data_IF_702550141757
#
_entry.id   IF_702550141757
#
_cell.length_a   1.000
_cell.length_b   1.000
_cell.length_c   1.000
_cell.angle_alpha   90.00
_cell.angle_beta   90.00
_cell.angle_gamma   90.00
#
_symmetry.space_group_name_H-M   'P 1'
#
loop_
_entity.id
_entity.type
_entity.pdbx_description
1 polymer ?
#
# COMPACT_ATOMS: atom_id res chain seq x y z
N UNK A 1 29.13 -44.89 -24.72
CA UNK A 1 29.67 -43.74 -24.44
C UNK A 1 30.37 -43.14 -23.30
N UNK A 2 31.88 -43.37 -23.71
CA UNK A 2 32.61 -42.99 -22.46
C UNK A 2 32.71 -40.95 -21.90
N UNK A 3 31.94 -40.71 -20.85
CA UNK A 3 32.53 -39.56 -20.99
C UNK A 3 33.75 -39.43 -20.76
N UNK A 4 34.25 -38.16 -21.63
CA UNK A 4 35.85 -38.52 -21.45
C UNK A 4 35.98 -36.97 -20.41
N UNK A 5 34.98 -36.18 -19.99
CA UNK A 5 35.59 -35.20 -18.98
C UNK A 5 35.32 -35.98 -17.33
N UNK A 6 36.24 -35.70 -16.68
CA UNK A 6 36.05 -35.96 -15.31
C UNK A 6 35.20 -35.64 -14.44
N UNK A 7 34.43 -36.43 -13.46
CA UNK A 7 33.27 -35.68 -12.79
C UNK A 7 34.07 -34.86 -11.63
N UNK A 8 33.41 -33.91 -11.51
CA UNK A 8 33.25 -32.42 -10.61
C UNK A 8 33.78 -32.78 -9.56
N UNK A 9 34.68 -32.42 -9.07
CA UNK A 9 35.20 -32.67 -7.13
C UNK A 9 33.93 -31.71 -6.58
N UNK A 10 34.06 -31.88 -4.89
CA UNK A 10 33.33 -31.37 -4.10
C UNK A 10 33.78 -30.12 -4.44
N UNK A 11 34.81 -29.56 -4.14
CA UNK A 11 35.36 -28.12 -4.38
C UNK A 11 34.88 -27.45 -5.76
N UNK A 12 34.92 -27.88 -6.52
CA UNK A 12 34.72 -27.25 -7.79
C UNK A 12 32.80 -27.38 -7.98
N UNK A 13 32.15 -28.12 -7.22
CA UNK A 13 30.61 -27.86 -7.05
C UNK A 13 30.65 -27.08 -6.42
N UNK A 14 31.30 -26.60 -5.18
CA UNK A 14 30.60 -26.07 -4.25
C UNK A 14 31.09 -24.94 -4.68
N UNK A 15 32.24 -24.06 -5.58
CA UNK A 15 33.03 -22.98 -6.22
C UNK A 15 31.83 -22.42 -7.18
N UNK A 16 31.27 -23.54 -7.80
CA UNK A 16 30.10 -23.12 -9.01
C UNK A 16 28.67 -22.77 -8.16
N UNK A 17 28.55 -23.03 -6.86
CA UNK A 17 27.03 -22.98 -6.05
C UNK A 17 27.33 -21.38 -5.87
N UNK A 18 28.74 -21.25 -5.32
CA UNK A 18 29.18 -19.85 -4.65
C UNK A 18 28.97 -18.66 -5.48
N UNK A 19 29.35 -19.26 -6.76
CA UNK A 19 29.37 -18.17 -8.30
C UNK A 19 28.03 -17.99 -8.69
N UNK A 20 27.23 -18.99 -8.77
CA UNK A 20 25.70 -18.71 -8.95
C UNK A 20 24.66 -18.04 -8.30
N UNK A 21 25.37 -18.25 -6.56
CA UNK A 21 24.49 -17.57 -5.80
C UNK A 21 24.59 -16.16 -5.75
N UNK A 22 25.85 -15.64 -6.56
CA UNK A 22 26.36 -14.39 -6.35
C UNK A 22 26.00 -13.59 -7.80
N UNK A 23 25.54 -14.38 -9.09
CA UNK A 23 24.76 -14.33 -9.97
C UNK A 23 23.31 -13.91 -10.15
N UNK A 24 23.16 -14.81 -8.88
CA UNK A 24 21.77 -14.55 -8.44
C UNK A 24 21.26 -13.46 -8.03
N UNK A 25 22.63 -13.09 -6.71
CA UNK A 25 22.19 -11.46 -6.29
C UNK A 25 22.26 -10.63 -6.58
N UNK A 26 22.92 -10.30 -8.03
CA UNK A 26 23.29 -9.20 -8.62
C UNK A 26 22.01 -9.24 -10.24
N UNK A 27 20.99 -10.23 -10.06
CA UNK A 27 19.58 -10.59 -11.10
C UNK A 27 18.67 -9.54 -10.37
N UNK A 28 18.87 -10.19 -9.02
CA UNK A 28 17.93 -9.82 -8.27
C UNK A 28 17.71 -8.22 -7.88
N UNK A 29 19.10 -7.82 -7.22
CA UNK A 29 19.06 -6.40 -7.32
C UNK A 29 19.03 -5.75 -8.33
N UNK A 30 19.34 -6.32 -9.73
CA UNK A 30 18.99 -5.08 -11.13
C UNK A 30 17.60 -5.22 -11.19
N UNK A 31 16.52 -5.87 -10.75
CA UNK A 31 15.57 -6.40 -11.17
C UNK A 31 14.72 -5.72 -10.02
N UNK A 32 14.83 -5.59 -8.87
CA UNK A 32 14.08 -5.18 -7.86
C UNK A 32 14.58 -3.97 -6.83
N UNK A 33 16.17 -3.73 -6.73
CA UNK A 33 16.91 -2.48 -6.73
C UNK A 33 16.05 -0.85 -6.75
N UNK A 34 15.35 -1.47 -7.55
CA UNK A 34 14.16 -0.16 -7.74
C UNK A 34 13.01 -0.31 -7.38
N UNK A 35 12.90 -0.26 -6.12
CA UNK A 35 11.68 -0.71 -5.61
C UNK A 35 10.60 0.05 -6.43
N UNK A 36 9.46 -0.29 -6.72
CA UNK A 36 8.41 0.28 -7.16
C UNK A 36 7.92 1.47 -5.23
N UNK A 37 7.95 2.86 -5.46
CA UNK A 37 7.98 3.71 -3.79
C UNK A 37 5.85 3.52 -4.63
N UNK A 38 5.50 3.56 -3.43
CA UNK A 38 4.09 3.56 -3.71
C UNK A 38 4.38 4.93 -2.92
N UNK A 39 2.87 5.83 -3.92
CA UNK A 39 2.87 6.95 -3.64
C UNK A 39 2.30 7.43 -1.97
N UNK A 40 3.69 7.76 -0.73
CA UNK A 40 3.21 8.25 0.86
C UNK A 40 1.68 8.76 0.33
N UNK A 41 0.64 8.26 0.79
CA UNK A 41 -0.80 9.11 0.95
C UNK A 41 -0.97 9.67 2.42
N UNK A 42 -1.06 11.48 2.20
CA UNK A 42 -0.39 12.44 3.47
C UNK A 42 -1.92 11.66 4.49
N UNK A 43 -1.31 11.32 5.66
CA UNK A 43 -2.32 11.24 6.56
C UNK A 43 -3.29 12.13 7.19
N UNK A 44 -2.73 13.42 6.03
CA UNK A 44 -3.78 14.96 6.35
C UNK A 44 -4.97 14.60 5.92
N UNK A 45 -6.12 14.30 7.21
CA UNK A 45 -7.41 13.85 7.27
C UNK A 45 -7.86 14.90 6.33
N UNK A 46 -8.48 14.73 4.74
CA UNK A 46 -9.54 15.42 4.59
C UNK A 46 -10.64 16.04 5.53
N UNK A 47 -10.97 15.75 6.48
CA UNK A 47 -11.92 15.81 7.97
C UNK A 47 -11.86 17.78 8.40
N UNK A 48 -10.83 18.39 8.00
CA UNK A 48 -10.79 19.31 8.25
C UNK A 48 -11.39 20.65 7.72
N UNK A 49 -12.08 20.09 6.50
CA UNK A 49 -12.74 20.71 5.58
C UNK A 49 -14.22 20.17 6.08
N UNK A 50 -14.71 19.18 6.97
CA UNK A 50 -15.97 18.64 7.20
C UNK A 50 -16.17 18.50 8.34
N UNK A 51 -14.91 19.56 9.54
CA UNK A 51 -15.26 19.27 11.08
C UNK A 51 -16.19 20.44 11.20
N UNK A 52 -17.09 20.07 11.73
CA UNK A 52 -18.26 20.90 11.88
C UNK A 52 -17.86 21.87 13.74
N UNK A 53 -17.81 23.11 12.50
CA UNK A 53 -17.23 24.08 13.61
C UNK A 53 -18.34 24.33 14.74
N UNK A 54 -17.92 23.95 15.93
CA UNK A 54 -18.82 23.99 17.23
C UNK A 54 -18.93 25.13 17.72
N UNK A 55 -18.75 26.38 17.24
CA UNK A 55 -18.87 28.11 17.29
C UNK A 55 -19.48 28.06 16.13
N UNK A 56 -19.92 27.78 15.31
CA UNK A 56 -21.05 27.95 14.11
C UNK A 56 -22.22 26.85 14.10
N UNK A 57 -23.00 27.78 15.14
CA UNK A 57 -24.11 26.54 15.07
C UNK A 57 -24.99 26.27 13.47
N UNK A 58 -25.62 25.01 13.14
CA UNK A 58 -25.95 24.50 12.48
C UNK A 58 -27.19 25.34 12.00
N UNK A 59 -27.24 26.06 10.97
CA UNK A 59 -28.52 27.16 10.87
C UNK A 59 -30.07 26.24 10.38
N UNK A 60 -30.14 25.27 10.13
CA UNK A 60 -31.34 24.15 9.67
C UNK A 60 -31.38 22.82 10.60
N UNK A 61 -32.02 22.58 11.10
CA UNK A 61 -31.81 21.27 11.39
C UNK A 61 -33.55 20.35 10.73
N UNK A 62 -32.97 19.07 9.91
CA UNK A 62 -33.70 18.46 9.29
C UNK A 62 -34.17 16.93 9.72
N UNK A 63 -35.22 16.91 9.94
CA UNK A 63 -36.15 15.55 10.47
C UNK A 63 -36.55 14.35 9.17
N UNK A 64 -36.04 13.52 9.69
CA UNK A 64 -36.46 11.94 8.80
C UNK A 64 -37.15 11.78 9.33
N UNK A 65 -38.90 11.49 9.06
CA UNK A 65 -39.63 10.80 9.16
C UNK A 65 -39.52 9.32 8.84
N UNK A 66 -39.06 8.41 9.55
CA UNK A 66 -38.71 7.14 9.48
C UNK A 66 -39.91 5.88 8.99
N UNK A 67 -40.63 6.61 9.61
CA UNK A 67 -41.96 5.60 9.17
C UNK A 67 -42.35 5.71 7.49
N UNK A 68 -42.70 7.99 6.96
CA UNK A 68 -43.08 8.03 5.83
C UNK A 68 -41.57 8.41 4.68
N UNK A 69 -40.73 8.41 5.38
CA UNK A 69 -39.55 8.56 4.84
C UNK A 69 -39.55 10.49 4.04
N UNK A 70 -40.62 11.27 5.20
CA UNK A 70 -40.63 12.78 4.62
C UNK A 70 -39.50 13.55 5.54
N UNK A 71 -39.10 14.43 4.60
CA UNK A 71 -38.15 15.16 5.29
C UNK A 71 -38.52 16.62 5.52
N UNK A 72 -38.32 16.59 6.76
CA UNK A 72 -38.77 18.54 7.20
C UNK A 72 -37.95 18.90 8.08
N UNK A 73 -37.48 20.22 7.33
CA UNK A 73 -36.49 20.81 7.72
C UNK A 73 -37.09 22.30 8.20
N UNK A 74 -36.31 22.61 9.22
CA UNK A 74 -36.63 23.74 10.61
C UNK A 74 -35.36 24.63 10.28
N UNK A 75 -35.88 25.59 10.95
CA UNK A 75 -34.27 26.64 11.44
C UNK A 75 -34.23 26.45 12.56
N UNK A 76 -32.84 26.54 12.75
CA UNK A 76 -32.63 26.67 13.90
C UNK A 76 -31.94 27.80 14.66
N UNK A 77 -33.42 27.96 15.57
CA UNK A 77 -32.91 29.32 16.21
C UNK A 77 -32.19 29.25 18.01
N UNK A 78 -31.58 28.21 18.17
CA UNK A 78 -31.12 27.86 19.58
C UNK A 78 -29.92 29.29 19.79
#
# INVERSE_FOLDING_TARGET
>A
IRTLTPPKTRHESNLMVDKLSEIRMEIEDKIYGSRVKFPEISTQSIDSKYTCNRNVGAKTITYTFVTSGKKEVVKNEQ
#
